data_IF_129565244066
#
_entry.id   IF_129565244066
#
_cell.length_a   1.000
_cell.length_b   1.000
_cell.length_c   1.000
_cell.angle_alpha   90.00
_cell.angle_beta   90.00
_cell.angle_gamma   90.00
#
_symmetry.space_group_name_H-M   'P 1'
#
loop_
_entity.id
_entity.type
_entity.pdbx_description
1 polymer ?
#
# COMPACT_ATOMS: atom_id res chain seq x y z
N UNK A 1 4.75 -11.54 69.90
CA UNK A 1 4.86 -11.37 67.94
C UNK A 1 5.68 -12.33 67.25
N UNK A 2 5.00 -13.15 66.57
CA UNK A 2 5.79 -14.13 65.97
C UNK A 2 5.17 -13.61 64.25
N UNK A 3 6.77 -13.64 63.31
CA UNK A 3 6.60 -13.14 62.19
C UNK A 3 6.24 -14.34 61.13
N UNK A 4 5.31 -14.66 60.70
CA UNK A 4 5.33 -15.37 59.44
C UNK A 4 6.04 -15.65 58.70
N UNK A 5 7.33 -15.87 58.28
CA UNK A 5 7.71 -16.53 56.54
C UNK A 5 6.76 -16.86 55.84
N UNK A 6 6.70 -16.66 55.14
CA UNK A 6 5.91 -17.30 53.21
C UNK A 6 7.49 -18.15 52.66
N UNK A 7 7.24 -19.26 52.51
CA UNK A 7 7.80 -20.04 51.41
C UNK A 7 8.16 -19.56 50.28
N UNK A 8 9.22 -20.04 49.74
CA UNK A 8 10.00 -19.53 48.43
C UNK A 8 9.43 -20.66 47.60
N UNK A 9 8.41 -19.98 46.33
CA UNK A 9 8.30 -21.07 45.43
C UNK A 9 9.71 -21.18 44.17
N UNK A 10 9.44 -22.58 43.81
CA UNK A 10 10.65 -23.08 43.29
C UNK A 10 10.58 -22.82 41.59
N UNK A 11 12.13 -23.10 41.07
CA UNK A 11 12.66 -22.35 39.85
C UNK A 11 12.70 -23.44 39.33
N UNK A 12 12.01 -23.41 37.65
CA UNK A 12 11.48 -24.44 36.81
C UNK A 12 13.23 -24.33 35.62
N UNK A 13 14.38 -24.21 36.26
CA UNK A 13 15.33 -24.16 35.62
C UNK A 13 16.21 -25.63 34.87
N UNK A 14 15.81 -26.45 35.90
CA UNK A 14 16.56 -28.27 35.91
C UNK A 14 16.29 -29.25 35.32
N UNK A 15 15.24 -28.98 35.03
CA UNK A 15 14.02 -30.20 34.09
C UNK A 15 14.47 -30.60 32.40
N UNK A 16 14.41 -29.73 32.02
CA UNK A 16 14.71 -29.50 30.51
C UNK A 16 16.44 -30.01 29.23
N UNK A 17 16.72 -30.57 30.29
CA UNK A 17 18.34 -30.80 29.59
C UNK A 17 18.19 -32.21 28.92
N UNK A 18 17.23 -33.06 29.62
CA UNK A 18 17.85 -34.69 29.24
C UNK A 18 16.78 -35.49 28.45
N UNK A 19 16.21 -34.51 27.79
CA UNK A 19 15.24 -35.26 26.39
C UNK A 19 15.43 -34.64 25.19
N UNK A 20 16.22 -33.88 25.02
CA UNK A 20 17.07 -33.29 24.11
C UNK A 20 18.32 -34.19 22.96
N UNK A 21 18.52 -35.34 23.66
CA UNK A 21 19.57 -35.71 23.09
C UNK A 21 19.25 -37.25 22.46
N UNK A 22 17.91 -37.38 22.50
CA UNK A 22 17.36 -38.79 22.39
C UNK A 22 16.42 -38.82 20.79
N UNK A 23 15.82 -37.34 20.90
CA UNK A 23 15.11 -37.30 19.63
C UNK A 23 16.34 -36.92 18.43
N UNK A 24 17.42 -36.78 18.75
CA UNK A 24 18.67 -36.69 17.76
C UNK A 24 18.81 -37.57 16.57
N UNK A 25 18.73 -38.86 17.36
CA UNK A 25 19.06 -40.04 16.79
C UNK A 25 17.81 -40.86 15.58
N UNK A 26 16.24 -40.69 15.72
CA UNK A 26 15.64 -41.43 15.11
C UNK A 26 14.64 -40.67 13.85
N UNK A 27 15.15 -39.42 13.37
CA UNK A 27 14.64 -38.69 12.36
C UNK A 27 15.88 -38.77 11.33
N UNK A 28 16.85 -39.05 11.21
CA UNK A 28 18.04 -39.74 10.26
C UNK A 28 17.59 -39.92 9.07
N UNK A 29 16.44 -40.34 8.68
CA UNK A 29 16.15 -41.56 7.19
C UNK A 29 14.73 -41.17 6.68
N UNK A 30 14.18 -39.79 6.32
CA UNK A 30 13.10 -39.22 6.10
C UNK A 30 13.91 -38.63 4.81
N UNK A 31 14.56 -39.21 3.36
CA UNK A 31 14.53 -38.34 2.15
C UNK A 31 14.86 -37.27 1.77
N UNK A 32 16.40 -37.05 1.59
CA UNK A 32 15.89 -35.95 0.68
C UNK A 32 15.59 -36.10 -0.73
N UNK A 33 14.50 -35.14 -0.57
CA UNK A 33 13.80 -34.91 -1.80
C UNK A 33 14.40 -33.82 -1.78
N UNK A 34 15.61 -33.83 -3.07
CA UNK A 34 16.46 -32.95 -3.80
C UNK A 34 15.17 -32.34 -4.03
N UNK A 35 14.88 -30.65 -3.36
CA UNK A 35 14.09 -29.97 -3.95
C UNK A 35 14.42 -28.88 -4.93
N UNK A 36 14.41 -29.55 -6.20
CA UNK A 36 15.00 -28.78 -7.42
C UNK A 36 14.35 -27.46 -7.43
N UNK A 37 15.39 -26.37 -6.67
CA UNK A 37 14.77 -25.25 -6.83
C UNK A 37 15.09 -24.88 -8.06
N UNK A 38 14.30 -25.18 -9.66
CA UNK A 38 13.83 -24.48 -10.42
C UNK A 38 13.40 -22.70 -9.86
N UNK A 39 14.83 -22.20 -10.31
CA UNK A 39 15.07 -20.55 -10.27
C UNK A 39 13.88 -20.64 -11.70
N UNK A 40 12.86 -20.16 -11.67
CA UNK A 40 11.75 -19.97 -12.64
C UNK A 40 12.19 -18.64 -12.57
N UNK A 41 13.16 -18.22 -13.52
CA UNK A 41 13.74 -17.09 -14.23
C UNK A 41 12.38 -15.92 -14.56
N UNK A 42 11.87 -15.44 -13.37
CA UNK A 42 10.67 -14.56 -14.04
C UNK A 42 11.61 -13.43 -14.38
N UNK A 43 10.94 -13.77 -16.17
CA UNK A 43 10.96 -12.64 -16.90
C UNK A 43 10.77 -11.29 -16.19
N UNK A 44 11.74 -10.04 -16.71
CA UNK A 44 11.47 -8.86 -15.81
C UNK A 44 10.42 -8.50 -16.53
N UNK A 45 8.92 -8.58 -15.78
CA UNK A 45 8.10 -7.61 -16.45
C UNK A 45 8.45 -6.17 -16.77
N UNK A 46 8.07 -6.03 -17.78
CA UNK A 46 8.50 -4.24 -18.43
C UNK A 46 7.87 -3.61 -17.22
N UNK A 47 7.97 -2.60 -16.70
CA UNK A 47 7.59 -1.35 -16.02
C UNK A 47 7.03 -0.60 -16.82
N UNK A 48 5.70 -0.26 -16.75
CA UNK A 48 4.88 0.98 -17.55
C UNK A 48 4.22 1.66 -16.95
N UNK A 49 4.48 2.88 -17.13
CA UNK A 49 4.28 3.89 -16.09
C UNK A 49 2.62 4.47 -16.75
N UNK A 50 1.56 4.98 -15.98
CA UNK A 50 0.80 5.82 -16.48
C UNK A 50 0.46 7.50 -16.36
N UNK A 51 1.87 7.61 -15.20
CA UNK A 51 2.42 8.81 -15.56
C UNK A 51 2.27 9.61 -13.86
N UNK A 52 2.36 10.71 -13.72
CA UNK A 52 2.67 11.26 -12.01
C UNK A 52 1.48 12.42 -12.19
N UNK A 53 0.77 12.32 -10.90
CA UNK A 53 -0.32 13.03 -10.38
C UNK A 53 0.10 13.93 -9.51
N UNK A 54 0.14 15.30 -9.65
CA UNK A 54 1.02 16.56 -8.88
C UNK A 54 -0.38 16.99 -7.96
N UNK A 55 0.12 17.30 -6.87
CA UNK A 55 -0.97 18.09 -6.25
C UNK A 55 -0.59 18.72 -4.74
N UNK A 56 -0.87 19.98 -4.79
CA UNK A 56 -0.40 20.86 -3.58
C UNK A 56 -0.65 20.35 -2.56
N UNK A 57 -0.08 20.41 -1.38
CA UNK A 57 -0.56 20.05 -0.07
C UNK A 57 -1.63 21.09 0.62
N UNK A 58 -2.43 20.55 1.12
CA UNK A 58 -3.65 20.90 1.67
C UNK A 58 -4.88 21.22 0.55
N UNK A 59 -4.50 21.00 -0.97
CA UNK A 59 -5.55 21.03 -2.03
C UNK A 59 -5.96 19.88 -2.43
N UNK A 60 -7.13 19.66 -2.98
CA UNK A 60 -7.73 18.10 -3.64
C UNK A 60 -7.69 18.44 -4.87
N UNK A 61 -7.36 19.17 -5.57
CA UNK A 61 -6.99 19.36 -7.27
C UNK A 61 -5.40 19.38 -7.67
N UNK A 62 -6.00 18.06 -8.75
CA UNK A 62 -4.39 17.78 -9.34
C UNK A 62 -4.11 19.28 -10.11
N UNK A 63 -2.46 19.52 -9.59
CA UNK A 63 -2.34 21.11 -11.05
C UNK A 63 -1.80 20.14 -12.37
N UNK A 64 -1.85 18.85 -12.99
CA UNK A 64 -1.68 18.80 -13.89
C UNK A 64 -2.73 18.59 -15.21
N UNK A 65 -3.23 19.09 -15.76
CA UNK A 65 -4.26 18.65 -16.92
C UNK A 65 -4.84 17.48 -17.29
N UNK A 66 -3.59 15.95 -17.31
CA UNK A 66 -3.84 15.22 -17.60
C UNK A 66 -4.12 14.48 -16.34
N UNK A 67 -4.34 14.76 -15.23
CA UNK A 67 -4.87 13.58 -14.21
C UNK A 67 -5.46 12.65 -14.26
N UNK A 68 -6.89 12.73 -15.11
CA UNK A 68 -7.80 12.33 -15.29
C UNK A 68 -7.65 10.93 -16.07
N UNK A 69 -6.67 10.91 -17.15
CA UNK A 69 -5.93 10.21 -17.92
C UNK A 69 -5.09 9.22 -17.30
N UNK A 70 -4.17 9.61 -16.16
CA UNK A 70 -3.49 8.89 -15.76
C UNK A 70 -4.44 8.17 -14.55
N UNK A 71 -5.49 8.56 -13.52
CA UNK A 71 -6.24 7.72 -12.86
C UNK A 71 -6.82 6.09 -14.14
N UNK A 72 -7.31 7.06 -15.17
CA UNK A 72 -7.92 6.13 -16.43
C UNK A 72 -7.01 5.07 -16.37
N UNK A 73 -5.62 4.84 -16.87
CA UNK A 73 -4.57 4.32 -17.06
C UNK A 73 -4.45 3.27 -15.95
N UNK A 74 -4.34 3.76 -15.02
CA UNK A 74 -4.20 3.10 -13.54
C UNK A 74 -5.40 1.96 -13.12
N UNK A 75 -6.37 2.84 -12.82
CA UNK A 75 -7.54 1.96 -12.87
C UNK A 75 -7.58 0.49 -13.55
N UNK A 76 -7.72 1.21 -15.09
CA UNK A 76 -7.63 0.15 -16.01
C UNK A 76 -6.80 -1.17 -15.90
N UNK A 77 -5.15 -0.90 -15.49
CA UNK A 77 -4.12 -2.04 -15.39
C UNK A 77 -4.83 -2.61 -14.27
N UNK A 78 -5.56 -2.02 -12.86
CA UNK A 78 -6.12 -2.46 -12.03
C UNK A 78 -6.66 -3.45 -11.80
N UNK A 79 -7.87 -2.94 -12.63
CA UNK A 79 -9.32 -4.18 -13.04
C UNK A 79 -8.90 -5.04 -13.79
N UNK A 80 -7.94 -4.98 -14.74
CA UNK A 80 -6.98 -6.34 -15.65
C UNK A 80 -6.45 -6.99 -15.28
N UNK A 81 -5.59 -6.71 -13.88
CA UNK A 81 -4.52 -6.65 -12.78
C UNK A 81 -3.53 -7.16 -13.86
N UNK A 82 -3.05 -6.22 -14.19
CA UNK A 82 -1.15 -5.90 -15.09
C UNK A 82 -0.66 -5.54 -14.47
N UNK A 83 0.36 -6.50 -14.05
CA UNK A 83 1.58 -5.82 -13.23
C UNK A 83 2.71 -5.36 -13.84
N UNK A 84 3.30 -4.83 -13.06
CA UNK A 84 4.24 -3.75 -12.97
C UNK A 84 3.42 -2.26 -14.08
N UNK A 85 2.62 -2.04 -13.93
CA UNK A 85 2.20 -0.99 -13.97
C UNK A 85 1.99 -0.11 -13.04
N UNK A 86 2.38 1.30 -13.33
CA UNK A 86 2.88 2.60 -11.71
C UNK A 86 2.30 3.19 -12.10
N UNK A 87 2.05 4.22 -11.00
CA UNK A 87 1.48 5.52 -10.58
C UNK A 87 1.98 6.04 -10.12
N UNK A 88 3.00 7.63 -10.38
CA UNK A 88 3.22 8.54 -9.18
C UNK A 88 2.36 9.48 -8.55
N UNK A 89 2.42 9.45 -7.52
CA UNK A 89 1.64 10.53 -6.83
C UNK A 89 2.26 11.37 -5.62
N UNK A 90 2.49 12.02 -6.41
CA UNK A 90 3.05 13.70 -5.86
C UNK A 90 2.82 15.11 -4.89
N UNK A 91 2.59 14.88 -3.53
CA UNK A 91 2.05 15.78 -2.54
C UNK A 91 3.49 17.09 -2.44
N UNK A 92 3.01 18.31 -3.47
CA UNK A 92 4.54 19.03 -2.96
C UNK A 92 3.55 20.26 -2.20
N UNK A 93 4.53 20.63 -0.56
CA UNK A 93 4.32 21.72 -0.35
C UNK A 93 5.61 22.83 -0.68
N UNK A 94 5.63 23.88 0.22
CA UNK A 94 6.72 24.99 -0.20
C UNK A 94 7.98 24.47 0.18
N UNK A 95 8.70 23.54 1.09
CA UNK A 95 9.57 23.82 1.84
C UNK A 95 9.77 21.40 1.45
N UNK A 96 8.71 20.97 2.18
CA UNK A 96 8.67 19.41 2.00
C UNK A 96 7.50 19.21 1.30
N UNK A 97 7.64 17.68 1.17
CA UNK A 97 6.79 17.25 0.15
C UNK A 97 6.59 15.72 0.38
N UNK A 98 5.67 14.84 -0.07
CA UNK A 98 5.41 13.09 -0.22
C UNK A 98 5.49 13.12 -1.96
N UNK A 99 6.63 11.87 -2.02
CA UNK A 99 5.84 11.29 -3.75
C UNK A 99 5.46 9.47 -2.61
N UNK A 100 4.73 9.25 -3.76
CA UNK A 100 4.27 7.65 -3.48
C UNK A 100 4.39 7.13 -4.98
N UNK A 101 5.23 5.90 -5.05
CA UNK A 101 5.21 5.39 -6.23
C UNK A 101 3.98 3.77 -5.82
N UNK A 102 3.10 3.68 -6.46
CA UNK A 102 2.15 2.67 -6.67
C UNK A 102 2.32 1.99 -7.66
N UNK A 103 2.66 0.61 -7.46
CA UNK A 103 2.77 -0.50 -8.68
C UNK A 103 1.96 -1.22 -7.92
N UNK A 104 1.38 -2.16 -9.49
CA UNK A 104 0.49 -3.31 -9.70
C UNK A 104 1.38 -4.63 -9.45
N UNK A 105 0.91 -5.23 -8.65
CA UNK A 105 1.49 -6.79 -8.43
C UNK A 105 0.65 -7.95 -8.46
N UNK A 106 0.65 -8.88 -9.35
CA UNK A 106 -0.33 -9.72 -9.83
C UNK A 106 0.02 -11.21 -8.02
N UNK A 107 -0.53 -11.34 -7.47
CA UNK A 107 -0.33 -12.23 -6.53
C UNK A 107 -1.91 -13.35 -6.77
N UNK A 108 -1.41 -14.27 -7.15
CA UNK A 108 -2.32 -15.46 -8.06
C UNK A 108 -3.20 -14.63 -8.53
N UNK A 109 -4.87 -14.91 -8.42
CA UNK A 109 -5.67 -14.45 -9.58
C UNK A 109 -6.15 -12.60 -8.79
N UNK A 110 -5.39 -12.05 -7.92
CA UNK A 110 -5.73 -11.19 -7.14
C UNK A 110 -4.57 -9.90 -7.55
N UNK A 111 -5.38 -8.61 -7.87
CA UNK A 111 -4.34 -7.53 -8.39
C UNK A 111 -3.64 -6.82 -6.55
N UNK A 112 -2.66 -6.88 -6.12
CA UNK A 112 -2.00 -6.16 -5.12
C UNK A 112 -1.57 -4.95 -5.44
N UNK A 113 -1.59 -3.99 -4.95
CA UNK A 113 -0.39 -2.77 -5.21
C UNK A 113 0.47 -2.28 -3.73
N UNK A 114 1.81 -2.39 -4.83
CA UNK A 114 2.31 -1.55 -3.52
C UNK A 114 2.68 -0.30 -3.33
N UNK A 115 3.38 0.20 -2.51
CA UNK A 115 3.28 1.93 -2.05
C UNK A 115 4.70 2.23 -2.15
N UNK A 116 5.89 2.66 -2.81
CA UNK A 116 6.47 2.93 -2.41
C UNK A 116 6.67 4.42 -1.49
N UNK A 117 6.93 5.14 -0.53
CA UNK A 117 6.43 6.29 -0.02
C UNK A 117 7.88 6.93 0.08
N UNK A 118 8.24 8.15 -0.06
CA UNK A 118 9.47 8.53 0.32
C UNK A 118 9.08 10.26 0.27
N UNK A 119 9.31 10.96 1.86
CA UNK A 119 9.19 12.16 2.21
C UNK A 119 10.53 12.39 1.16
N UNK A 120 10.57 14.20 1.10
CA UNK A 120 11.13 15.35 0.42
C UNK A 120 11.19 16.15 1.71
N UNK A 121 12.52 17.04 1.47
CA UNK A 121 12.86 18.52 2.25
C UNK A 121 14.08 19.17 1.01
N UNK A 122 13.63 20.77 1.46
CA UNK A 122 14.34 21.28 0.72
C UNK A 122 15.69 21.50 1.19
N UNK A 123 15.41 21.48 2.61
CA UNK A 123 16.34 21.98 3.82
C UNK A 123 16.39 21.22 4.72
N UNK A 124 17.89 20.91 4.70
CA UNK A 124 18.41 20.11 5.55
C UNK A 124 19.24 18.55 5.46
N UNK A 125 20.03 17.90 6.01
CA UNK A 125 21.01 16.76 5.40
C UNK A 125 19.63 15.72 5.41
N UNK A 126 19.82 14.99 3.63
CA UNK A 126 18.95 14.64 3.26
C UNK A 126 18.72 13.02 3.14
N UNK A 127 18.27 12.60 4.61
CA UNK A 127 18.12 11.45 5.09
C UNK A 127 16.35 11.27 5.30
N UNK A 128 16.19 11.14 3.86
CA UNK A 128 14.40 10.69 3.44
C UNK A 128 14.68 8.99 3.85
N UNK A 129 13.79 8.66 4.59
CA UNK A 129 13.39 7.13 4.97
C UNK A 129 12.82 6.86 3.70
N UNK A 130 13.02 5.58 3.25
CA UNK A 130 11.42 5.25 1.88
C UNK A 130 11.00 4.46 3.03
N UNK A 131 10.06 4.65 3.00
CA UNK A 131 8.60 3.72 3.10
C UNK A 131 8.25 2.71 2.22
N UNK A 132 7.90 1.15 2.17
CA UNK A 132 7.07 0.40 1.76
C UNK A 132 6.16 0.02 2.24
N UNK A 133 4.82 0.30 1.82
CA UNK A 133 3.45 -0.27 1.97
C UNK A 133 2.74 -1.41 1.00
N UNK A 134 2.13 -2.12 1.51
CA UNK A 134 1.09 -3.09 0.57
C UNK A 134 -0.07 -2.76 1.27
N UNK A 135 -1.05 -2.70 0.02
CA UNK A 135 -2.52 -2.22 -0.09
C UNK A 135 -2.95 -3.06 -0.37
N UNK A 136 -4.51 -3.61 -0.24
CA UNK A 136 -5.54 -4.74 -0.32
C UNK A 136 -5.97 -4.03 -1.43
N UNK A 137 -6.35 -2.79 -1.90
CA UNK A 137 -7.13 -2.99 -2.96
C UNK A 137 -7.40 -1.56 -3.34
N UNK A 138 -8.43 -1.33 -4.21
CA UNK A 138 -8.71 0.13 -4.92
C UNK A 138 -10.22 0.02 -5.51
N UNK A 139 -10.55 1.25 -5.06
CA UNK A 139 -11.85 1.69 -5.40
C UNK A 139 -11.74 2.66 -6.81
N UNK A 140 -12.70 3.22 -7.49
CA UNK A 140 -12.94 4.99 -8.41
C UNK A 140 -14.35 5.14 -7.88
N UNK A 141 -14.09 6.43 -7.29
CA UNK A 141 -15.60 7.54 -7.45
C UNK A 141 -15.31 9.06 -8.08
N UNK A 142 -15.71 9.79 -7.49
CA UNK A 142 -16.23 10.75 -8.24
C UNK A 142 -14.59 11.73 -7.67
N UNK A 143 -13.98 11.14 -6.66
CA UNK A 143 -12.95 12.37 -5.95
C UNK A 143 -11.20 11.95 -6.77
N UNK A 144 -11.42 10.86 -7.15
CA UNK A 144 -10.32 9.87 -7.81
C UNK A 144 -10.68 8.50 -7.46
N UNK A 145 -9.13 7.54 -7.33
CA UNK A 145 -8.47 6.81 -7.20
C UNK A 145 -8.52 6.70 -5.38
N UNK A 146 -9.51 5.59 -4.51
CA UNK A 146 -9.30 5.46 -3.36
C UNK A 146 -8.60 3.91 -3.04
N UNK A 147 -7.40 4.10 -2.62
CA UNK A 147 -6.32 2.92 -2.46
C UNK A 147 -6.60 2.80 -0.80
N UNK A 148 -7.02 1.59 -0.78
CA UNK A 148 -7.78 0.75 0.89
C UNK A 148 -6.65 0.40 1.43
N UNK A 149 -6.43 0.14 3.40
CA UNK A 149 -5.75 -0.64 4.04
C UNK A 149 -4.33 -1.06 3.80
N UNK A 150 -3.83 0.23 3.19
CA UNK A 150 -2.01 0.19 2.99
C UNK A 150 -1.54 -0.01 4.34
N UNK A 151 -1.80 -0.96 5.39
CA UNK A 151 -1.18 -1.16 6.59
C UNK A 151 -1.26 0.24 7.57
N UNK A 152 -0.27 0.66 7.92
CA UNK A 152 -0.15 1.11 9.20
C UNK A 152 -0.47 2.60 8.47
N UNK A 153 -0.49 2.69 7.04
CA UNK A 153 -0.82 4.29 6.32
C UNK A 153 -1.96 4.64 6.10
N UNK A 154 -2.56 3.03 6.06
CA UNK A 154 -4.69 3.66 5.78
C UNK A 154 -4.95 3.28 4.54
N UNK A 155 -5.65 4.52 4.52
CA UNK A 155 -6.79 4.46 3.37
C UNK A 155 -5.79 5.75 2.60
N UNK A 156 -5.45 6.15 1.61
CA UNK A 156 -4.88 6.99 0.39
C UNK A 156 -5.85 7.56 -0.90
N UNK A 157 -6.06 9.08 -0.74
CA UNK A 157 -6.99 9.43 -2.47
C UNK A 157 -6.20 10.36 -3.12
N UNK A 158 -6.21 9.57 -4.62
CA UNK A 158 -4.91 9.86 -5.56
C UNK A 158 -6.01 10.70 -6.20
N UNK A 159 -6.89 11.98 -6.39
CA UNK A 159 -7.34 12.75 -6.64
C UNK A 159 -7.72 13.24 -8.06
N UNK A 160 -8.54 12.73 -8.56
CA UNK A 160 -8.96 13.23 -10.13
C UNK A 160 -8.85 14.88 -10.26
N UNK A 161 -8.52 15.48 -11.59
CA UNK A 161 -8.73 16.54 -12.16
C UNK A 161 -10.27 16.37 -12.68
N UNK A 162 -11.53 16.38 -11.96
CA UNK A 162 -12.66 16.57 -12.15
C UNK A 162 -12.82 18.07 -12.65
N UNK A 163 -13.98 18.00 -13.77
CA UNK A 163 -13.58 19.48 -14.28
C UNK A 163 -15.18 19.82 -13.21
N UNK A 164 -14.57 21.15 -12.68
CA UNK A 164 -15.67 21.45 -11.59
C UNK A 164 -16.77 21.25 -12.40
N UNK A 165 -18.00 20.74 -11.91
CA UNK A 165 -19.14 20.72 -12.04
C UNK A 165 -19.30 22.22 -11.82
N UNK A 166 -19.39 23.23 -12.69
CA UNK A 166 -20.43 24.41 -12.49
C UNK A 166 -21.62 24.04 -12.11
N UNK A 167 -22.07 24.24 -11.11
CA UNK A 167 -23.42 23.75 -10.86
C UNK A 167 -24.22 23.95 -11.84
N UNK A 168 -25.00 23.27 -12.67
CA UNK A 168 -25.96 23.15 -13.66
C UNK A 168 -26.82 24.26 -13.24
N UNK A 169 -26.73 25.18 -14.39
CA UNK A 169 -27.85 26.50 -13.93
C UNK A 169 -28.79 25.38 -13.84
N UNK A 170 -29.80 25.45 -12.12
CA UNK A 170 -30.64 24.73 -12.06
C UNK A 170 -32.28 25.07 -13.27
N UNK A 171 -31.51 24.05 -14.09
CA UNK A 171 -33.29 24.55 -14.89
C UNK A 171 -34.33 24.65 -13.79
N UNK A 172 -35.33 25.67 -13.43
CA UNK A 172 -35.98 25.75 -12.63
C UNK A 172 -37.26 24.85 -12.88
N UNK A 173 -37.48 23.89 -12.39
CA UNK A 173 -38.85 23.30 -12.34
C UNK A 173 -40.10 23.99 -13.14
N UNK A 174 -40.54 23.77 -14.25
CA UNK A 174 -41.93 24.12 -14.53
C UNK A 174 -42.96 24.77 -13.10
N UNK A 175 -43.03 25.90 -12.65
CA UNK A 175 -44.15 26.11 -12.07
C UNK A 175 -45.59 25.48 -12.90
N UNK A 176 -46.17 24.22 -11.95
CA UNK A 176 -47.38 24.49 -12.25
C UNK A 176 -48.31 25.34 -11.83
N UNK A 177 -48.95 25.85 -12.40
CA UNK A 177 -49.89 26.63 -11.95
C UNK A 177 -51.33 25.98 -11.04
N UNK A 178 -51.13 26.64 -10.04
CA UNK A 178 -52.51 25.91 -9.28
C UNK A 178 -53.21 26.68 -9.73
N UNK A 179 -54.60 26.26 -10.06
CA UNK A 179 -56.13 26.21 -10.62
C UNK A 179 -56.96 26.79 -9.04
#
# INVERSE_FOLDING_TARGET
MRKTLKPLKPSHRSLALGIGLAILCIAGALTIYSIEFTSSASAAVGQSSCGTVYVRIGDTTPTNVNANMIEDCFWRAYVTCQPGQSLTYQQTGIDAGTIRDFTLVKRGRYCQITDQMRPYTIVGPGTHHVDFYICSGMYRDYYGLHIQDCEEDGDILVPARHPHIVPLPIHSAPVKPSL
#
